data_IF_992574767499
#
_entry.id   IF_992574767499
#
_cell.length_a   1.000
_cell.length_b   1.000
_cell.length_c   1.000
_cell.angle_alpha   90.00
_cell.angle_beta   90.00
_cell.angle_gamma   90.00
#
_symmetry.space_group_name_H-M   'P 1'
#
loop_
_entity.id
_entity.type
_entity.pdbx_description
1 polymer ?
#
# COMPACT_ATOMS: atom_id res chain seq x y z
N UNK A 1 -14.39 11.91 38.47
CA UNK A 1 -15.20 10.94 38.86
C UNK A 1 -16.17 10.78 37.96
N UNK A 2 -16.19 9.85 37.03
CA UNK A 2 -16.93 9.22 35.88
C UNK A 2 -17.32 8.02 35.94
N UNK A 3 -18.56 8.25 36.08
CA UNK A 3 -19.33 6.23 36.30
C UNK A 3 -19.65 5.65 35.03
N UNK A 4 -18.91 4.31 34.82
CA UNK A 4 -19.26 3.62 33.95
C UNK A 4 -20.52 2.85 34.02
N UNK A 5 -21.68 2.91 33.27
CA UNK A 5 -22.91 2.50 33.60
C UNK A 5 -22.41 1.19 32.73
N UNK A 6 -22.29 0.06 33.10
CA UNK A 6 -22.30 -1.33 32.63
C UNK A 6 -24.03 -1.74 32.39
N UNK A 7 -24.43 -1.94 31.70
CA UNK A 7 -25.82 -2.75 31.70
C UNK A 7 -25.54 -4.38 31.64
N UNK A 8 -25.34 -5.25 32.95
CA UNK A 8 -25.85 -6.70 32.74
C UNK A 8 -26.59 -7.08 32.30
N UNK A 9 -26.59 -8.30 30.99
CA UNK A 9 -27.39 -9.09 30.84
C UNK A 9 -27.11 -10.26 30.98
N UNK A 10 -27.83 -10.75 31.90
CA UNK A 10 -27.90 -12.12 32.45
C UNK A 10 -28.41 -13.32 31.54
N UNK A 11 -28.11 -14.10 30.39
CA UNK A 11 -28.57 -15.11 30.35
C UNK A 11 -27.01 -16.39 30.33
N UNK A 12 -27.81 -17.97 31.37
CA UNK A 12 -26.67 -19.19 31.15
C UNK A 12 -26.35 -19.53 30.18
N UNK A 13 -25.17 -19.75 29.42
CA UNK A 13 -25.04 -20.40 28.49
C UNK A 13 -23.39 -21.07 28.58
N UNK A 14 -22.95 -21.49 28.71
CA UNK A 14 -21.33 -22.38 29.49
C UNK A 14 -20.37 -22.34 27.81
N UNK A 15 -19.65 -21.37 27.78
CA UNK A 15 -18.30 -21.07 26.48
C UNK A 15 -17.99 -19.78 27.21
N UNK A 16 -16.62 -20.45 27.17
CA UNK A 16 -15.36 -18.97 27.76
C UNK A 16 -14.99 -18.70 25.96
N UNK A 17 -15.82 -17.50 25.73
CA UNK A 17 -15.72 -16.86 24.65
C UNK A 17 -14.58 -15.40 25.70
N UNK A 18 -13.34 -15.21 25.16
CA UNK A 18 -12.81 -14.20 25.53
C UNK A 18 -12.91 -13.44 24.35
N UNK A 19 -14.00 -12.37 24.98
CA UNK A 19 -14.46 -11.26 24.37
C UNK A 19 -13.14 -10.07 24.38
N UNK A 20 -12.38 -9.79 23.12
CA UNK A 20 -11.49 -9.11 23.12
C UNK A 20 -12.22 -7.80 22.89
N UNK A 21 -12.89 -6.83 24.00
CA UNK A 21 -12.85 -5.42 23.75
C UNK A 21 -12.11 -4.58 23.14
N UNK A 22 -11.87 -4.36 21.78
CA UNK A 22 -11.65 -3.48 20.98
C UNK A 22 -12.01 -1.88 21.51
N UNK A 23 -11.22 -1.41 22.19
CA UNK A 23 -11.23 0.13 22.85
C UNK A 23 -11.04 0.63 22.21
N UNK A 24 -12.47 1.21 21.67
CA UNK A 24 -12.46 2.47 20.46
C UNK A 24 -11.37 3.49 20.79
N UNK A 25 -10.97 3.84 19.97
CA UNK A 25 -10.03 4.83 19.55
C UNK A 25 -10.55 6.07 19.98
N UNK A 26 -10.82 7.49 20.93
CA UNK A 26 -11.36 8.60 20.64
C UNK A 26 -11.06 9.03 19.32
N UNK A 27 -11.92 9.18 18.65
CA UNK A 27 -11.72 10.33 17.31
C UNK A 27 -12.00 8.96 16.00
N UNK A 28 -12.28 7.48 16.40
CA UNK A 28 -11.96 6.62 15.17
C UNK A 28 -13.37 6.58 14.83
N UNK A 29 -13.90 6.18 13.15
CA UNK A 29 -15.46 5.94 13.51
C UNK A 29 -15.14 4.89 11.83
N UNK A 30 -15.70 3.53 12.47
CA UNK A 30 -15.71 2.51 11.48
C UNK A 30 -16.39 2.66 10.65
N UNK A 31 -16.44 1.77 9.13
CA UNK A 31 -17.21 2.53 8.14
C UNK A 31 -16.81 1.37 6.93
N UNK A 32 -17.70 1.42 5.85
CA UNK A 32 -17.32 0.42 5.19
C UNK A 32 -17.62 0.67 3.63
N UNK A 33 -16.45 0.23 2.60
CA UNK A 33 -17.21 0.63 1.38
C UNK A 33 -16.94 -1.32 0.50
N UNK A 34 -17.30 -0.81 -0.64
CA UNK A 34 -17.88 -1.78 -1.36
C UNK A 34 -16.32 -2.17 -2.44
N UNK A 35 -15.98 -2.98 -3.03
CA UNK A 35 -14.47 -3.88 -3.76
C UNK A 35 -14.75 -4.77 -4.39
N UNK A 36 -14.11 -5.05 -5.27
CA UNK A 36 -13.81 -5.86 -6.23
C UNK A 36 -12.69 -7.14 -5.95
N UNK A 37 -12.79 -8.45 -6.19
CA UNK A 37 -11.53 -8.91 -6.05
C UNK A 37 -11.11 -9.61 -7.72
N UNK A 38 -9.92 -9.39 -7.90
CA UNK A 38 -9.22 -10.10 -9.31
C UNK A 38 -8.46 -10.94 -9.05
N UNK A 39 -8.34 -12.03 -10.01
CA UNK A 39 -7.30 -12.77 -9.94
C UNK A 39 -5.81 -13.03 -10.27
N UNK A 40 -5.90 -11.88 -11.39
CA UNK A 40 -4.45 -10.89 -11.83
C UNK A 40 -4.90 -9.97 -12.81
N UNK A 41 -3.83 -8.94 -12.53
CA UNK A 41 -3.59 -7.35 -13.25
C UNK A 41 -4.55 -7.96 -14.80
N UNK A 42 -4.76 -8.70 -15.31
CA UNK A 42 -5.67 -8.37 -16.76
C UNK A 42 -7.15 -8.62 -16.28
N UNK A 43 -7.15 -9.59 -15.54
CA UNK A 43 -8.85 -9.47 -15.05
C UNK A 43 -9.28 -7.70 -14.48
N UNK A 44 -8.06 -7.04 -13.64
CA UNK A 44 -8.37 -5.94 -13.17
C UNK A 44 -8.82 -4.62 -14.47
N UNK A 45 -7.17 -4.86 -14.88
CA UNK A 45 -7.38 -3.94 -16.48
C UNK A 45 -8.74 -4.20 -17.38
N UNK A 46 -9.38 -5.41 -17.52
CA UNK A 46 -10.45 -6.02 -18.01
C UNK A 46 -11.67 -5.69 -17.35
N UNK A 47 -11.34 -4.90 -16.12
CA UNK A 47 -12.45 -5.06 -15.69
C UNK A 47 -13.56 -5.91 -15.12
N UNK A 48 -13.22 -7.20 -15.65
CA UNK A 48 -13.97 -8.50 -15.03
C UNK A 48 -13.35 -8.92 -13.89
N UNK A 49 -14.62 -8.75 -12.41
CA UNK A 49 -14.30 -9.71 -11.49
C UNK A 49 -14.62 -10.83 -11.46
N UNK A 50 -13.71 -11.30 -10.49
CA UNK A 50 -14.04 -13.24 -10.05
C UNK A 50 -15.06 -13.14 -9.18
N UNK A 51 -15.20 -12.68 -8.46
CA UNK A 51 -16.47 -12.87 -7.59
C UNK A 51 -17.61 -11.36 -7.34
N UNK A 52 -18.67 -11.39 -6.54
CA UNK A 52 -18.96 -10.00 -6.30
C UNK A 52 -18.57 -9.43 -5.39
N UNK A 53 -19.17 -8.17 -5.29
CA UNK A 53 -18.88 -7.30 -4.53
C UNK A 53 -18.55 -7.66 -3.27
N UNK A 54 -17.07 -7.36 -2.77
CA UNK A 54 -16.81 -7.80 -1.02
C UNK A 54 -16.85 -6.31 0.05
N UNK A 55 -17.42 -6.34 0.90
CA UNK A 55 -17.69 -5.39 2.05
C UNK A 55 -16.10 -5.20 2.33
N UNK A 56 -15.47 -4.40 2.15
CA UNK A 56 -14.23 -4.14 3.30
C UNK A 56 -14.61 -2.95 4.35
N UNK A 57 -14.19 -3.53 5.64
CA UNK A 57 -14.27 -2.71 6.81
C UNK A 57 -13.02 -1.71 6.92
N UNK A 58 -13.59 -0.33 7.36
CA UNK A 58 -12.37 0.00 7.14
C UNK A 58 -12.36 1.37 8.70
N UNK A 59 -11.11 2.03 9.16
CA UNK A 59 -11.36 2.73 10.19
C UNK A 59 -11.49 4.08 9.55
N UNK A 60 -11.80 5.08 9.66
CA UNK A 60 -11.84 6.77 9.41
C UNK A 60 -11.49 7.71 10.35
N UNK A 61 -10.77 7.83 10.98
CA UNK A 61 -9.66 9.19 11.82
C UNK A 61 -9.72 10.15 11.54
N UNK A 62 -9.94 11.07 12.16
CA UNK A 62 -9.58 13.10 12.24
C UNK A 62 -8.92 13.19 13.09
N UNK A 63 -7.94 14.06 12.69
CA UNK A 63 -7.26 14.98 13.66
C UNK A 63 -7.55 15.78 14.76
N UNK A 64 -7.07 16.13 15.56
CA UNK A 64 -7.73 16.99 16.63
C UNK A 64 -8.45 18.30 16.60
N UNK A 65 -7.35 18.66 15.77
CA UNK A 65 -7.68 20.00 15.01
C UNK A 65 -8.80 19.91 14.25
N UNK A 66 -9.86 20.85 14.79
CA UNK A 66 -11.04 20.84 14.16
C UNK A 66 -10.71 21.84 12.52
N UNK A 67 -11.13 21.59 11.36
CA UNK A 67 -11.20 22.03 9.94
C UNK A 67 -12.48 22.03 9.22
N UNK A 68 -12.90 22.80 8.52
CA UNK A 68 -13.90 22.49 7.70
C UNK A 68 -14.21 21.24 6.66
N UNK A 69 -12.53 21.29 6.20
CA UNK A 69 -12.59 20.11 5.31
C UNK A 69 -11.07 19.32 5.73
N UNK A 70 -10.72 18.13 5.80
CA UNK A 70 -9.65 17.69 5.78
C UNK A 70 -8.95 17.10 4.43
N UNK A 71 -7.51 17.51 4.08
CA UNK A 71 -6.95 16.52 3.15
C UNK A 71 -6.79 15.24 4.33
N UNK A 72 -7.05 13.88 3.28
CA UNK A 72 -6.74 12.85 4.07
C UNK A 72 -5.89 11.69 2.99
N UNK A 73 -5.65 10.74 3.74
CA UNK A 73 -4.61 9.68 3.71
C UNK A 73 -5.16 8.64 3.75
N UNK A 74 -5.19 7.83 2.89
CA UNK A 74 -5.55 6.26 2.73
C UNK A 74 -4.17 5.13 3.34
N UNK A 75 -4.30 4.73 4.22
CA UNK A 75 -2.69 3.81 5.00
C UNK A 75 -3.01 2.41 4.12
N UNK A 76 -2.22 1.91 3.59
CA UNK A 76 -2.35 0.67 2.96
C UNK A 76 -1.16 -0.59 3.82
N UNK A 77 -1.67 -2.07 4.28
CA UNK A 77 -1.09 -2.81 5.07
C UNK A 77 0.18 -3.43 4.40
N UNK A 78 1.05 -3.95 5.19
CA UNK A 78 2.19 -4.56 4.85
C UNK A 78 2.00 -6.15 3.72
N UNK A 79 2.49 -7.11 3.43
CA UNK A 79 1.46 -8.44 3.33
C UNK A 79 1.03 -9.20 4.64
N UNK A 80 2.23 -8.69 6.21
CA UNK A 80 1.30 -9.61 7.83
C UNK A 80 0.02 -8.67 7.14
N UNK A 81 -0.61 -8.07 6.95
CA UNK A 81 -2.46 -7.53 7.24
C UNK A 81 -1.84 -6.19 7.80
N UNK A 82 -3.19 -5.60 8.37
CA UNK A 82 -3.43 -4.51 9.37
C UNK A 82 -2.54 -4.58 10.47
N UNK A 83 -1.78 -4.02 10.99
CA UNK A 83 -1.39 -4.32 12.79
C UNK A 83 -1.50 -2.19 13.39
N UNK A 84 -1.56 -2.14 14.63
CA UNK A 84 -1.62 -1.16 15.27
C UNK A 84 -0.17 -0.81 15.55
N UNK A 85 0.33 -1.70 15.26
CA UNK A 85 1.74 -1.24 15.60
C UNK A 85 2.56 -0.77 14.65
N UNK A 86 2.23 -1.03 13.44
CA UNK A 86 3.08 -0.54 12.39
C UNK A 86 1.70 0.64 11.59
N UNK A 87 1.00 -0.36 11.46
CA UNK A 87 -0.01 0.71 10.02
C UNK A 87 -0.72 2.08 11.05
N UNK A 88 -1.15 1.49 12.19
CA UNK A 88 -2.41 2.27 13.42
C UNK A 88 -1.12 3.25 13.72
N UNK A 89 0.29 3.07 13.77
CA UNK A 89 1.57 4.18 14.60
C UNK A 89 1.08 4.92 13.53
N UNK A 90 1.26 4.68 11.56
CA UNK A 90 1.87 5.55 11.06
C UNK A 90 0.34 6.61 10.95
N UNK A 91 -0.44 6.02 10.83
CA UNK A 91 -2.15 6.41 10.82
C UNK A 91 -2.07 7.88 11.82
N UNK A 92 -1.36 7.49 13.07
CA UNK A 92 -1.18 8.07 14.17
C UNK A 92 -0.84 9.65 14.48
N UNK A 93 0.60 9.58 13.43
CA UNK A 93 1.25 10.24 13.31
C UNK A 93 0.82 11.46 12.11
N UNK A 94 0.23 10.55 11.24
CA UNK A 94 -0.39 11.35 10.22
C UNK A 94 -1.74 11.88 10.94
N UNK A 95 -2.59 11.67 11.63
CA UNK A 95 -3.33 12.81 12.28
C UNK A 95 -2.81 14.16 13.06
N UNK A 96 -2.03 13.66 14.00
CA UNK A 96 -0.83 14.49 14.30
C UNK A 96 -0.30 15.60 13.71
N UNK A 97 -0.48 15.25 12.60
CA UNK A 97 0.19 16.01 11.73
C UNK A 97 -1.16 16.94 10.93
N UNK A 98 -2.12 16.79 10.79
CA UNK A 98 -3.82 17.33 10.72
C UNK A 98 -4.06 16.33 9.51
N UNK A 99 -3.85 15.17 9.11
CA UNK A 99 -4.43 14.40 8.12
C UNK A 99 -5.42 13.80 8.47
N UNK A 100 -6.56 13.63 8.20
CA UNK A 100 -7.50 12.69 7.89
C UNK A 100 -6.90 11.29 7.52
N UNK A 101 -7.33 10.13 7.97
CA UNK A 101 -6.03 8.93 8.24
C UNK A 101 -7.77 7.39 7.83
N UNK A 102 -7.84 6.78 6.85
CA UNK A 102 -8.53 5.78 6.15
C UNK A 102 -7.59 4.80 6.35
N UNK A 103 -7.62 3.53 7.34
CA UNK A 103 -7.19 2.36 7.07
C UNK A 103 -8.00 1.28 7.29
N UNK A 104 -7.42 -0.21 6.62
CA UNK A 104 -8.10 -0.71 6.33
C UNK A 104 -7.36 -2.41 6.00
N UNK A 105 -7.96 -3.53 6.45
CA UNK A 105 -7.66 -4.91 6.18
C UNK A 105 -7.91 -6.04 4.63
N UNK A 106 -7.70 -5.38 3.18
CA UNK A 106 -7.47 -5.96 1.99
C UNK A 106 -7.55 -7.70 2.44
N UNK A 107 -6.98 -8.11 2.97
CA UNK A 107 -7.30 -9.85 2.91
C UNK A 107 -8.06 -10.05 4.04
N UNK A 108 -8.27 -10.03 5.42
CA UNK A 108 -9.31 -10.05 6.31
C UNK A 108 -10.62 -9.92 5.37
N UNK A 109 -10.87 -8.84 4.79
CA UNK A 109 -12.13 -8.43 4.00
C UNK A 109 -12.20 -9.76 3.02
N UNK A 110 -11.47 -10.70 2.76
CA UNK A 110 -11.51 -11.89 1.82
C UNK A 110 -11.75 -13.04 2.44
N UNK A 111 -11.55 -12.73 4.10
CA UNK A 111 -10.92 -14.29 4.77
C UNK A 111 -9.91 -15.22 4.50
N UNK A 112 -9.11 -14.58 4.15
CA UNK A 112 -7.61 -15.51 3.87
C UNK A 112 -6.28 -14.01 4.51
N UNK A 113 -5.06 -14.05 4.34
CA UNK A 113 -4.26 -13.76 4.47
C UNK A 113 -2.55 -13.55 3.69
N UNK A 114 -1.99 -12.66 4.15
CA UNK A 114 -1.32 -12.17 3.04
C UNK A 114 -0.30 -13.62 3.01
N UNK A 115 0.32 -14.35 3.94
CA UNK A 115 0.89 -16.15 3.75
C UNK A 115 0.25 -16.58 3.03
N UNK A 116 -0.98 -17.14 2.76
CA UNK A 116 -1.72 -17.47 1.92
C UNK A 116 -1.69 -16.91 0.28
N UNK A 117 -1.93 -15.81 0.22
CA UNK A 117 -1.69 -14.99 -1.17
C UNK A 117 -0.44 -14.84 -1.88
N UNK A 118 0.86 -15.19 -0.33
CA UNK A 118 1.89 -15.10 -1.15
C UNK A 118 2.39 -16.06 -2.53
N UNK A 119 2.94 -15.32 -3.24
CA UNK A 119 3.38 -15.79 -4.45
C UNK A 119 2.65 -15.74 -5.77
N UNK A 120 0.57 -15.45 -5.19
CA UNK A 120 -0.62 -15.44 -6.11
C UNK A 120 -0.59 -14.14 -7.15
N UNK A 121 -0.88 -14.10 -7.65
CA UNK A 121 -0.80 -13.15 -9.08
C UNK A 121 -1.77 -12.27 -8.92
N UNK A 122 -2.90 -12.57 -8.01
CA UNK A 122 -3.98 -11.95 -7.39
C UNK A 122 -3.55 -10.80 -6.11
N UNK A 123 -2.85 -11.16 -5.18
CA UNK A 123 -2.63 -10.02 -4.15
C UNK A 123 -2.94 -8.57 -4.59
N UNK A 124 -1.65 -8.04 -5.74
CA UNK A 124 -1.28 -6.95 -5.94
C UNK A 124 -2.91 -6.43 -6.72
N UNK A 125 -3.47 -6.90 -7.57
CA UNK A 125 -5.02 -6.23 -7.85
C UNK A 125 -5.93 -5.64 -6.75
N UNK A 126 -5.77 -6.63 -5.85
CA UNK A 126 -6.84 -6.78 -4.64
C UNK A 126 -6.85 -5.36 -4.22
N UNK A 127 -5.34 -5.57 -3.31
CA UNK A 127 -5.05 -3.78 -2.94
C UNK A 127 -5.13 -2.48 -3.97
N UNK A 128 -4.99 -2.76 -5.10
CA UNK A 128 -4.98 -1.32 -6.20
C UNK A 128 -6.42 -1.38 -5.92
N UNK A 129 -7.92 -2.71 -5.97
CA UNK A 129 -8.95 -2.19 -6.30
C UNK A 129 -9.70 -1.72 -4.79
N UNK A 130 -9.38 -1.98 -4.01
CA UNK A 130 -9.30 -1.41 -2.35
C UNK A 130 -9.20 0.04 -2.20
N UNK A 131 -7.90 0.20 -2.51
CA UNK A 131 -7.13 1.33 -2.73
C UNK A 131 -8.29 2.63 -3.33
N UNK A 132 -8.79 2.19 -4.62
CA UNK A 132 -9.39 3.12 -5.34
C UNK A 132 -10.79 3.14 -4.99
N UNK A 133 -11.40 1.91 -4.68
CA UNK A 133 -12.79 2.04 -3.94
C UNK A 133 -12.49 2.76 -2.40
N UNK A 134 -11.41 2.60 -1.64
CA UNK A 134 -10.94 3.53 0.03
C UNK A 134 -11.06 5.00 -0.63
N UNK A 135 -10.80 5.64 -2.06
CA UNK A 135 -10.31 6.56 -2.68
C UNK A 135 -12.48 7.26 -2.74
N UNK A 136 -12.81 6.59 -3.59
CA UNK A 136 -14.35 6.82 -3.76
C UNK A 136 -15.05 7.42 -2.34
N UNK A 137 -14.78 6.18 -1.43
CA UNK A 137 -15.67 6.54 0.10
C UNK A 137 -15.03 7.87 0.50
N UNK A 138 -13.78 7.99 0.02
CA UNK A 138 -13.45 10.03 0.99
C UNK A 138 -13.94 10.90 0.19
N UNK A 139 -14.08 10.77 -1.36
CA UNK A 139 -14.11 11.44 -2.07
C UNK A 139 -15.62 11.72 -1.48
N UNK A 140 -16.61 10.78 -0.99
CA UNK A 140 -17.56 11.09 -1.16
C UNK A 140 -17.97 11.74 0.69
N UNK A 141 -16.75 11.65 1.49
CA UNK A 141 -17.11 12.33 2.65
C UNK A 141 -17.25 13.75 2.81
N UNK A 142 -18.13 14.19 3.31
CA UNK A 142 -18.90 15.78 3.26
C UNK A 142 -17.10 16.70 3.87
N UNK A 143 -16.59 15.93 5.10
CA UNK A 143 -15.45 16.58 5.96
C UNK A 143 -14.06 16.34 4.89
N UNK A 144 -13.61 15.47 4.07
CA UNK A 144 -12.84 15.62 3.09
C UNK A 144 -12.69 16.33 2.03
N UNK A 145 -11.53 16.88 1.79
CA UNK A 145 -11.50 17.01 0.73
C UNK A 145 -11.02 16.69 -0.23
N UNK A 146 -11.56 16.11 -1.19
CA UNK A 146 -11.82 15.38 -2.43
C UNK A 146 -10.45 15.63 -3.00
N UNK A 147 -10.25 16.52 -3.41
CA UNK A 147 -8.49 17.05 -4.21
C UNK A 147 -7.47 16.74 -3.29
N UNK A 148 -7.15 16.85 -2.71
CA UNK A 148 -6.60 16.42 -1.18
C UNK A 148 -6.32 15.20 -0.70
N UNK A 149 -6.81 14.15 -1.47
CA UNK A 149 -6.47 12.34 -0.67
C UNK A 149 -5.33 11.93 -1.09
N UNK A 150 -4.56 11.49 -0.67
CA UNK A 150 -2.88 10.59 -0.71
C UNK A 150 -3.15 9.11 -0.34
N UNK A 151 -2.14 8.70 -1.31
CA UNK A 151 -2.18 7.05 -0.35
C UNK A 151 -0.33 6.60 0.10
N UNK A 152 -0.25 6.37 1.24
CA UNK A 152 0.81 5.39 1.67
C UNK A 152 0.23 4.29 1.91
N UNK A 153 1.15 3.17 1.95
CA UNK A 153 1.76 2.20 1.64
C UNK A 153 2.91 1.77 2.25
N UNK A 154 3.08 0.56 3.41
CA UNK A 154 4.04 -0.39 3.35
C UNK A 154 4.23 -2.03 2.88
N UNK A 155 5.67 -2.10 2.32
CA UNK A 155 6.00 -3.65 1.66
C UNK A 155 5.18 -3.33 0.56
N UNK A 156 4.24 -4.11 0.48
CA UNK A 156 2.81 -4.83 -0.55
C UNK A 156 2.29 -3.87 -0.68
N UNK A 157 1.79 -3.31 0.27
CA UNK A 157 0.88 -1.45 0.18
C UNK A 157 1.43 -0.78 -0.22
N UNK A 158 3.32 -0.73 -0.39
CA UNK A 158 4.08 0.65 -0.87
C UNK A 158 3.87 0.02 -2.56
N UNK A 159 3.74 -1.41 -2.97
CA UNK A 159 3.96 -2.09 -4.07
C UNK A 159 2.10 -1.29 -4.92
N UNK A 160 1.28 -1.47 -3.83
CA UNK A 160 -0.28 -0.74 -4.34
C UNK A 160 0.18 0.81 -4.65
N UNK A 161 0.18 1.52 -3.65
CA UNK A 161 0.21 3.18 -3.50
C UNK A 161 1.41 3.20 -4.84
N UNK A 162 2.27 2.85 -5.15
CA UNK A 162 3.19 3.47 -6.81
C UNK A 162 2.02 2.98 -7.81
N UNK A 163 1.09 1.48 -7.54
CA UNK A 163 0.83 1.32 -8.81
C UNK A 163 -0.62 1.54 -8.74
N UNK A 164 -1.38 2.67 -7.67
CA UNK A 164 -2.22 3.70 -7.56
C UNK A 164 -1.76 5.14 -8.72
N UNK A 165 -0.53 5.09 -8.59
CA UNK A 165 -0.31 6.60 -9.43
C UNK A 165 -0.06 6.13 -11.01
N UNK A 166 -0.51 5.30 -11.75
CA UNK A 166 -0.54 4.69 -12.75
C UNK A 166 -2.10 5.14 -13.61
N UNK A 167 -2.20 5.96 -14.80
CA UNK A 167 -3.49 6.34 -15.44
C UNK A 167 -4.11 5.28 -15.92
N UNK A 168 -3.44 4.36 -16.34
CA UNK A 168 -4.31 3.04 -16.80
C UNK A 168 -5.07 2.00 -16.07
N UNK A 169 -4.35 2.01 -14.32
CA UNK A 169 -5.38 1.29 -13.26
C UNK A 169 -6.08 2.91 -12.78
N UNK A 170 -5.89 3.99 -13.24
CA UNK A 170 -6.53 5.05 -12.06
C UNK A 170 -8.27 4.50 -13.54
N UNK A 171 -7.86 4.77 -14.80
CA UNK A 171 -8.60 4.80 -15.39
C UNK A 171 -9.68 3.67 -15.44
N UNK A 172 -8.86 1.81 -15.29
CA UNK A 172 -9.71 1.05 -15.23
C UNK A 172 -10.65 1.11 -14.34
N UNK A 173 -9.97 1.26 -12.59
CA UNK A 173 -11.17 1.16 -11.41
C UNK A 173 -11.41 2.49 -11.00
N UNK A 174 -11.46 3.63 -11.21
CA UNK A 174 -12.18 4.87 -11.24
C UNK A 174 -12.17 5.92 -12.24
N UNK A 175 -12.85 6.23 -13.53
CA UNK A 175 -12.89 6.27 -14.18
C UNK A 175 -13.40 7.77 -14.72
N UNK A 176 -13.99 8.00 -13.25
CA UNK A 176 -14.49 9.27 -12.44
C UNK A 176 -13.35 10.44 -12.20
N UNK A 177 -13.42 11.65 -12.07
CA UNK A 177 -12.64 12.72 -11.92
C UNK A 177 -11.46 12.60 -10.76
N UNK A 178 -12.18 12.05 -9.57
CA UNK A 178 -11.50 11.79 -8.10
C UNK A 178 -9.96 10.86 -8.38
N UNK A 179 -8.65 11.31 -8.39
CA UNK A 179 -7.27 10.99 -8.47
C UNK A 179 -6.74 10.91 -6.97
N UNK A 180 -5.53 10.00 -6.61
CA UNK A 180 -4.71 10.19 -5.24
C UNK A 180 -4.18 11.70 -6.13
N UNK A 181 -4.13 12.88 -5.11
CA UNK A 181 -3.11 13.63 -5.12
C UNK A 181 -1.55 13.66 -4.78
N UNK A 182 -1.56 12.67 -4.17
CA UNK A 182 0.40 11.91 -4.03
C UNK A 182 0.75 10.58 -2.84
N UNK A 183 1.50 10.18 -3.98
CA UNK A 183 1.63 8.02 -3.41
C UNK A 183 3.04 8.51 -2.39
N UNK A 184 2.88 7.46 -1.73
CA UNK A 184 4.05 7.54 -0.77
C UNK A 184 4.19 5.99 -0.52
N UNK A 185 5.38 5.48 -0.76
CA UNK A 185 6.07 4.11 -1.11
C UNK A 185 7.16 3.72 0.35
N UNK A 186 6.84 3.15 1.23
CA UNK A 186 7.92 2.81 2.05
C UNK A 186 8.20 1.30 1.96
N UNK A 187 9.85 1.24 1.68
CA UNK A 187 10.15 -0.24 1.44
C UNK A 187 9.24 -0.90 0.44
N UNK A 188 8.94 -0.86 -1.00
CA UNK A 188 7.81 -1.47 -1.98
C UNK A 188 8.50 -2.93 -1.91
N UNK A 189 7.82 -3.67 -1.73
CA UNK A 189 8.16 -5.32 -1.84
C UNK A 189 8.73 -5.41 -3.67
N UNK A 190 9.89 -6.30 -3.57
CA UNK A 190 10.23 -6.51 -4.64
C UNK A 190 9.66 -7.10 -6.20
N UNK A 191 8.60 -7.43 -5.92
CA UNK A 191 7.29 -7.79 -7.17
C UNK A 191 7.12 -6.19 -7.74
N UNK A 192 7.96 -5.57 -8.26
CA UNK A 192 7.57 -3.84 -8.63
C UNK A 192 7.51 -4.17 -10.17
N UNK A 193 6.05 -3.60 -10.55
CA UNK A 193 5.77 -3.70 -11.98
C UNK A 193 5.60 -2.71 -12.79
N UNK A 194 5.92 -1.81 -13.12
CA UNK A 194 5.73 -0.36 -13.98
C UNK A 194 5.37 -0.38 -15.08
N UNK A 195 4.50 0.91 -14.95
CA UNK A 195 4.12 0.75 -17.03
C UNK A 195 5.21 1.75 -17.48
N UNK A 196 5.99 1.98 -18.17
CA UNK A 196 6.78 3.10 -19.05
C UNK A 196 6.25 3.62 -20.25
N UNK A 197 5.10 3.85 -20.86
CA UNK A 197 4.70 4.35 -21.58
C UNK A 197 4.81 5.98 -21.33
N UNK A 198 4.90 6.89 -22.15
CA UNK A 198 4.07 8.09 -22.46
C UNK A 198 2.63 8.36 -22.39
N UNK A 199 3.26 9.26 -20.70
CA UNK A 199 1.59 9.20 -20.04
C UNK A 199 1.08 8.15 -19.03
N UNK A 200 1.84 7.06 -18.53
CA UNK A 200 1.73 6.49 -17.99
C UNK A 200 1.18 6.72 -17.09
N UNK A 201 1.92 7.61 -16.32
CA UNK A 201 1.28 8.09 -14.62
C UNK A 201 0.33 9.43 -14.53
N UNK A 202 -0.67 9.57 -13.71
CA UNK A 202 -1.82 10.52 -13.38
C UNK A 202 -0.88 12.06 -13.22
N UNK A 203 -0.17 11.77 -13.11
CA UNK A 203 1.11 13.14 -12.88
C UNK A 203 1.30 13.68 -11.64
N UNK A 204 0.56 13.04 -10.39
CA UNK A 204 0.53 12.66 -8.73
C UNK A 204 2.18 12.55 -8.81
N UNK A 205 2.61 13.26 -7.51
CA UNK A 205 4.25 13.01 -7.12
C UNK A 205 3.93 11.73 -6.27
N UNK A 206 5.22 11.11 -6.24
CA UNK A 206 5.37 9.96 -5.71
C UNK A 206 6.75 10.33 -5.25
N UNK A 207 6.65 9.48 -3.49
CA UNK A 207 7.91 9.34 -2.57
C UNK A 207 7.91 8.02 -2.17
N UNK A 208 9.26 7.51 -2.66
CA UNK A 208 9.63 6.38 -2.43
C UNK A 208 10.20 6.46 -1.19
N UNK A 209 10.64 5.51 -0.23
CA UNK A 209 11.55 5.71 0.78
C UNK A 209 12.14 4.08 0.83
N UNK A 210 13.60 4.42 0.82
CA UNK A 210 13.99 3.03 0.40
C UNK A 210 15.31 2.55 1.29
N UNK A 211 15.34 1.14 1.37
CA UNK A 211 16.76 1.13 2.65
C UNK A 211 17.96 0.50 1.69
N UNK A 212 19.33 1.44 2.01
CA UNK A 212 20.33 0.84 1.98
C UNK A 212 20.87 -0.23 1.43
N UNK A 213 20.26 -1.57 2.61
CA UNK A 213 20.55 -2.79 2.81
C UNK A 213 19.11 -3.59 2.05
N UNK A 214 18.22 -3.06 2.15
CA UNK A 214 17.02 -3.36 1.55
C UNK A 214 17.20 -4.30 0.06
N UNK A 215 17.38 -5.75 0.56
CA UNK A 215 17.79 -6.81 -0.70
C UNK A 215 16.55 -7.22 -1.34
N UNK A 216 15.26 -6.92 -0.96
CA UNK A 216 14.00 -7.05 -1.56
C UNK A 216 13.45 -6.63 -2.64
N UNK A 217 14.06 -5.43 -2.94
CA UNK A 217 13.76 -4.23 -3.86
C UNK A 217 14.96 -3.36 -3.65
N UNK A 218 16.23 -4.01 -4.52
CA UNK A 218 17.56 -3.29 -4.47
C UNK A 218 17.14 -1.94 -4.97
N UNK A 219 17.76 -1.07 -4.72
CA UNK A 219 17.79 0.84 -5.13
C UNK A 219 18.14 0.64 -6.10
N UNK A 220 19.23 0.10 -6.73
CA UNK A 220 19.76 -0.55 -8.46
C UNK A 220 18.79 -1.03 -9.52
N UNK A 221 17.58 -1.50 -8.34
CA UNK A 221 16.89 -1.93 -9.39
C UNK A 221 15.73 -0.42 -9.99
N UNK A 222 15.58 0.33 -8.60
CA UNK A 222 14.42 1.52 -9.03
C UNK A 222 15.73 2.44 -9.50
N UNK A 223 16.65 2.83 -9.75
CA UNK A 223 17.62 3.27 -10.29
C UNK A 223 17.41 3.04 -11.69
N UNK A 224 17.47 1.70 -12.26
CA UNK A 224 17.58 0.77 -13.78
C UNK A 224 15.98 1.34 -14.04
N UNK A 225 14.95 1.21 -13.33
CA UNK A 225 13.44 1.65 -13.89
C UNK A 225 13.26 2.99 -14.17
N UNK A 226 14.14 4.13 -13.45
CA UNK A 226 13.66 5.56 -13.58
C UNK A 226 14.83 5.84 -14.95
N UNK A 227 16.06 4.77 -14.91
CA UNK A 227 16.44 5.28 -16.30
C UNK A 227 15.73 4.93 -17.74
N UNK A 228 15.21 3.20 -17.21
CA UNK A 228 14.21 3.32 -18.40
C UNK A 228 13.45 4.20 -18.61
N UNK A 229 12.61 4.06 -18.13
CA UNK A 229 11.75 5.57 -17.93
C UNK A 229 11.72 6.47 -18.75
N UNK A 230 12.96 6.99 -18.27
CA UNK A 230 13.53 8.18 -19.11
C UNK A 230 13.67 8.05 -20.37
N UNK A 231 14.32 6.95 -20.81
CA UNK A 231 14.82 6.99 -22.27
C UNK A 231 13.77 6.19 -22.86
N UNK A 232 12.37 6.15 -22.57
CA UNK A 232 11.70 5.56 -23.01
C UNK A 232 10.26 7.11 -23.49
N UNK A 233 10.98 8.44 -22.67
CA UNK A 233 10.16 9.57 -23.25
C UNK A 233 8.83 9.88 -21.98
N UNK A 234 8.84 8.95 -20.59
CA UNK A 234 8.23 8.57 -19.70
C UNK A 234 8.73 9.03 -18.61
N UNK A 235 9.19 9.99 -18.28
CA UNK A 235 9.88 10.26 -16.96
C UNK A 235 8.62 9.97 -15.77
N UNK A 236 9.44 9.29 -14.54
CA UNK A 236 8.49 8.88 -13.90
C UNK A 236 8.69 10.20 -12.73
N UNK A 237 7.68 10.40 -11.79
CA UNK A 237 7.31 11.70 -11.05
C UNK A 237 7.45 11.18 -9.61
N UNK A 238 8.60 10.51 -9.96
CA UNK A 238 9.50 9.89 -8.29
C UNK A 238 10.26 10.67 -7.74
N UNK A 239 10.68 10.60 -6.90
CA UNK A 239 11.22 11.46 -6.03
C UNK A 239 12.22 10.33 -4.59
N UNK A 240 13.19 9.58 -3.87
CA UNK A 240 13.44 8.82 -3.36
C UNK A 240 14.52 8.77 -1.92
N UNK A 241 14.13 8.55 -0.98
CA UNK A 241 15.10 9.07 0.04
C UNK A 241 15.40 7.37 0.27
N UNK A 242 16.92 7.31 0.43
CA UNK A 242 17.78 5.96 0.71
C UNK A 242 17.89 6.12 2.33
N UNK A 243 17.74 5.34 3.22
CA UNK A 243 17.76 5.32 4.76
C UNK A 243 19.21 4.88 4.64
N UNK A 244 20.57 5.35 5.00
CA UNK A 244 21.96 4.35 5.29
C UNK A 244 21.68 3.22 6.60
N UNK A 245 21.79 2.12 6.14
CA UNK A 245 22.06 0.78 7.24
C UNK A 245 20.66 0.17 7.42
N UNK A 246 19.39 0.24 6.61
CA UNK A 246 18.11 0.35 6.79
C UNK A 246 18.00 -1.04 6.08
N UNK A 247 17.19 -2.18 6.68
CA UNK A 247 16.75 -2.99 5.61
C UNK A 247 15.42 -3.37 5.52
N UNK A 248 14.59 -4.48 4.61
CA UNK A 248 13.30 -4.06 4.51
C UNK A 248 12.36 -4.25 5.89
N UNK A 249 10.81 -3.46 6.32
CA UNK A 249 10.57 -3.41 6.99
C UNK A 249 11.04 -2.57 8.58
N UNK A 250 11.76 -1.49 8.08
CA UNK A 250 12.33 -0.95 9.06
C UNK A 250 11.35 -0.18 10.66
N UNK A 251 10.28 -0.26 9.28
CA UNK A 251 8.87 0.52 10.64
C UNK A 251 7.91 -0.60 11.49
N UNK A 252 8.06 -1.92 11.50
CA UNK A 252 7.76 -2.90 12.00
C UNK A 252 8.45 -3.21 13.17
N UNK A 253 7.88 -2.72 14.66
CA UNK A 253 8.27 -3.14 16.00
C UNK A 253 8.45 -4.81 15.77
N UNK A 254 9.51 -4.91 17.12
CA UNK A 254 9.47 -6.25 17.25
C UNK A 254 9.92 -7.28 16.08
N UNK A 255 10.36 -6.91 14.82
CA UNK A 255 11.14 -7.54 14.44
C UNK A 255 12.60 -7.35 14.42
N UNK A 256 12.98 -8.56 14.50
CA UNK A 256 14.42 -8.96 14.53
C UNK A 256 15.35 -8.48 13.44
N UNK A 257 16.49 -8.10 13.20
CA UNK A 257 17.34 -7.70 12.25
C UNK A 257 17.91 -9.31 12.24
N UNK A 258 17.04 -10.03 10.71
CA UNK A 258 18.03 -11.17 10.22
C UNK A 258 17.49 -11.21 8.88
N UNK A 259 18.06 -12.41 8.22
CA UNK A 259 18.13 -12.91 7.14
C UNK A 259 15.99 -13.77 7.42
N UNK A 260 15.39 -14.14 6.42
CA UNK A 260 14.03 -14.72 6.54
C UNK A 260 13.94 -15.42 4.92
N UNK A 261 14.44 -16.69 5.24
CA UNK A 261 14.80 -18.08 3.86
C UNK A 261 13.59 -18.10 3.27
N UNK A 262 11.97 -18.06 4.29
CA UNK A 262 10.79 -18.80 3.50
C UNK A 262 10.57 -17.65 3.14
N UNK A 263 10.89 -16.41 2.65
CA UNK A 263 9.56 -15.33 1.92
C UNK A 263 10.21 -15.46 0.81
N UNK A 264 9.11 -15.19 -0.48
CA UNK A 264 9.06 -15.17 -1.82
C UNK A 264 10.01 -13.54 -1.69
N UNK A 265 11.16 -13.63 -3.01
CA UNK A 265 11.45 -12.60 -3.03
C UNK A 265 12.08 -12.68 -4.80
N UNK A 266 11.74 -11.61 -5.11
CA UNK A 266 12.17 -11.14 -6.96
C UNK A 266 13.25 -10.35 -7.22
N UNK A 267 14.30 -10.47 -5.90
CA UNK A 267 15.27 -9.82 -5.77
C UNK A 267 16.14 -9.96 -7.25
N UNK A 268 16.42 -10.80 -8.01
CA UNK A 268 16.92 -11.58 -9.15
C UNK A 268 16.07 -11.28 -10.28
N UNK A 269 14.81 -10.95 -10.29
CA UNK A 269 13.80 -11.40 -11.30
C UNK A 269 14.44 -9.85 -11.79
N UNK A 270 13.54 -10.07 -13.18
CA UNK A 270 13.67 -8.83 -14.53
C UNK A 270 12.20 -8.19 -13.63
N UNK A 271 12.45 -6.59 -13.89
CA UNK A 271 11.14 -5.61 -14.01
C UNK A 271 10.33 -6.18 -15.01
N UNK A 272 9.03 -6.51 -14.11
CA UNK A 272 7.66 -6.59 -15.00
C UNK A 272 7.28 -5.01 -15.18
N UNK A 273 7.28 -5.06 -16.74
CA UNK A 273 6.76 -3.87 -17.16
C UNK A 273 5.05 -4.46 -17.48
N UNK A 274 4.10 -3.38 -17.12
CA UNK A 274 2.68 -3.47 -17.18
C UNK A 274 2.52 -2.99 -18.69
N UNK A 275 1.38 -3.33 -18.86
CA UNK A 275 0.87 -2.31 -20.10
C UNK A 275 -0.52 -2.74 -20.44
N UNK A 276 -1.65 -1.77 -21.33
CA UNK A 276 -2.95 -2.57 -20.97
C UNK A 276 -3.08 -3.28 -22.23
N UNK A 277 -2.34 -3.82 -22.88
CA UNK A 277 -2.68 -5.50 -23.69
C UNK A 277 -1.65 -6.53 -23.56
N UNK A 278 -0.63 -6.27 -22.43
CA UNK A 278 0.23 -7.48 -22.09
C UNK A 278 0.97 -7.01 -21.05
N UNK A 279 1.59 -8.04 -20.45
CA UNK A 279 2.97 -8.00 -19.55
C UNK A 279 4.25 -8.33 -19.99
N UNK A 280 4.78 -7.74 -19.73
CA UNK A 280 6.40 -8.10 -20.25
C UNK A 280 7.50 -8.45 -19.18
N UNK A 281 8.98 -8.21 -19.58
CA UNK A 281 9.99 -8.35 -18.72
C UNK A 281 10.97 -7.57 -19.59
N UNK A 282 11.58 -6.70 -18.57
CA UNK A 282 13.00 -6.14 -19.03
C UNK A 282 13.93 -7.16 -18.65
N UNK A 283 14.60 -7.41 -19.30
CA UNK A 283 15.97 -8.14 -19.17
C UNK A 283 16.94 -7.44 -20.62
N UNK A 284 17.81 -7.14 -19.78
CA UNK A 284 19.26 -6.66 -19.84
C UNK A 284 18.84 -5.20 -21.01
N UNK A 285 17.90 -4.86 -20.62
CA UNK A 285 17.39 -3.53 -21.80
C UNK A 285 16.16 -3.83 -22.28
N UNK A 286 16.31 -5.09 -22.58
CA UNK A 286 15.17 -5.42 -24.19
C UNK A 286 13.95 -5.66 -23.38
N UNK A 287 13.06 -5.62 -24.08
CA UNK A 287 11.23 -5.78 -23.76
C UNK A 287 10.87 -7.55 -24.19
N UNK A 288 10.59 -8.73 -22.96
CA UNK A 288 10.87 -9.72 -23.85
C UNK A 288 9.23 -10.35 -23.03
N UNK A 289 7.92 -11.11 -23.88
CA UNK A 289 6.68 -11.01 -23.23
C UNK A 289 7.40 -12.07 -22.06
N UNK A 290 6.29 -11.87 -20.87
CA UNK A 290 6.08 -12.30 -19.97
C UNK A 290 5.83 -14.19 -19.83
N UNK A 291 7.03 -14.63 -18.99
CA UNK A 291 6.56 -15.89 -19.00
C UNK A 291 7.25 -16.67 -18.12
N UNK A 292 5.81 -17.30 -17.51
CA UNK A 292 5.41 -17.60 -16.29
C UNK A 292 6.47 -18.60 -15.45
N UNK A 293 7.14 -19.38 -16.26
CA UNK A 293 8.08 -20.24 -15.99
C UNK A 293 9.77 -19.56 -15.94
N UNK A 294 10.00 -18.72 -16.50
CA UNK A 294 10.97 -17.59 -16.50
C UNK A 294 10.57 -17.11 -15.35
N UNK A 295 9.76 -16.66 -14.83
CA UNK A 295 9.42 -15.68 -13.63
C UNK A 295 9.79 -16.53 -12.11
N UNK A 296 8.97 -18.14 -12.42
CA UNK A 296 9.02 -18.45 -11.24
C UNK A 296 10.64 -18.96 -10.70
N UNK A 297 11.03 -20.01 -12.12
CA UNK A 297 13.14 -20.01 -12.07
C UNK A 297 13.70 -18.63 -11.32
N UNK A 298 13.28 -17.98 -11.34
CA UNK A 298 14.05 -16.50 -11.02
C UNK A 298 13.84 -16.36 -9.11
N UNK A 299 12.65 -16.45 -9.19
CA UNK A 299 11.71 -16.27 -7.70
C UNK A 299 12.64 -17.39 -6.73
N UNK A 300 12.38 -18.96 -7.63
CA UNK A 300 13.44 -20.26 -6.89
C UNK A 300 15.01 -19.53 -6.38
N UNK A 301 15.50 -18.74 -7.53
CA UNK A 301 16.67 -18.59 -7.45
C UNK A 301 17.05 -18.36 -6.50
N UNK A 302 16.68 -17.40 -5.74
CA UNK A 302 17.16 -16.25 -4.67
C UNK A 302 15.99 -16.06 -3.83
N UNK A 303 15.26 -17.17 -3.38
CA UNK A 303 14.50 -17.12 -1.79
C UNK A 303 14.89 -16.18 -0.46
N UNK A 304 13.79 -15.47 -0.01
CA UNK A 304 14.55 -14.90 1.34
C UNK A 304 15.12 -13.40 0.94
N UNK A 305 14.79 -12.69 2.17
CA UNK A 305 15.32 -11.42 2.20
C UNK A 305 15.59 -11.09 3.68
N UNK A 306 16.34 -9.93 3.98
CA UNK A 306 17.13 -9.25 5.30
C UNK A 306 16.33 -8.39 5.35
N UNK A 307 14.99 -8.07 6.96
CA UNK A 307 14.35 -7.62 7.63
C UNK A 307 14.62 -6.83 8.92
N UNK A 308 14.68 -6.21 9.25
CA UNK A 308 14.91 -5.39 10.55
C UNK A 308 14.42 -4.20 11.25
N UNK A 309 13.81 -4.20 12.35
CA UNK A 309 13.30 -2.73 12.80
C UNK A 309 14.30 -1.87 13.20
N UNK A 310 14.28 -0.56 12.89
CA UNK A 310 14.77 0.97 13.04
C UNK A 310 14.20 1.69 13.63
N UNK A 311 14.55 1.81 14.72
CA UNK A 311 13.52 3.34 14.80
C UNK A 311 13.75 4.43 14.79
N UNK A 312 14.47 4.64 14.73
CA UNK A 312 15.69 6.13 14.52
C UNK A 312 14.56 6.30 12.68
N UNK A 313 15.17 5.18 12.09
CA UNK A 313 14.65 5.33 10.24
C UNK A 313 13.34 5.49 10.28
N UNK A 314 12.49 4.81 11.12
CA UNK A 314 11.21 4.75 11.12
C UNK A 314 10.58 5.94 11.99
N UNK A 315 11.10 7.00 12.88
CA UNK A 315 10.69 7.80 13.21
C UNK A 315 11.42 9.23 11.86
N UNK A 316 12.35 9.35 11.42
CA UNK A 316 12.93 9.80 10.18
C UNK A 316 12.28 9.22 8.84
N UNK A 317 11.15 7.95 8.76
CA UNK A 317 10.61 8.03 7.00
C UNK A 317 9.23 8.53 7.45
N UNK A 318 8.73 8.52 8.66
CA UNK A 318 7.19 8.96 8.90
C UNK A 318 7.21 10.36 8.50
N UNK A 319 8.68 11.58 9.77
CA UNK A 319 8.77 12.68 9.14
C UNK A 319 8.56 12.87 7.90
N UNK A 320 9.42 12.21 7.12
CA UNK A 320 10.19 12.67 5.31
C UNK A 320 8.66 12.58 4.73
N UNK A 321 7.80 11.69 4.61
CA UNK A 321 6.17 11.23 4.14
C UNK A 321 5.45 12.72 4.61
N UNK A 322 5.51 12.93 5.81
CA UNK A 322 4.73 13.80 6.54
C UNK A 322 5.10 15.08 5.67
N UNK A 323 6.19 15.37 5.85
CA UNK A 323 6.94 16.56 4.94
C UNK A 323 6.53 17.12 3.24
N UNK A 324 6.18 15.49 2.64
CA UNK A 324 6.47 15.09 0.93
C UNK A 324 4.72 15.64 1.03
N UNK A 325 3.67 14.66 1.90
CA UNK A 325 2.08 15.16 1.81
C UNK A 325 1.66 17.03 2.28
N UNK A 326 2.94 17.21 3.18
CA UNK A 326 2.38 18.76 3.26
C UNK A 326 2.22 19.86 2.12
N UNK A 327 3.81 19.38 1.46
CA UNK A 327 4.10 20.26 0.37
C UNK A 327 2.91 19.73 -0.79
N UNK A 328 2.44 18.68 -1.41
CA UNK A 328 1.89 17.83 -1.95
C UNK A 328 0.65 18.30 -1.85
N UNK A 329 -0.16 18.16 -0.85
CA UNK A 329 -1.88 18.29 -0.67
C UNK A 329 -1.85 20.15 -0.12
N UNK A 330 -1.02 20.68 -0.43
CA UNK A 330 -1.15 22.32 0.10
C UNK A 330 -2.41 23.04 -0.44
N UNK A 331 -3.65 23.31 -0.27
CA UNK A 331 -4.63 23.93 -0.99
C UNK A 331 -3.77 25.52 -2.28
#
# INVERSE_FOLDING_TARGET
MYQMLCVLVATIAYGTATGHCQGAQAGMTAVTFQSSTYSDMRQLLAREATTGAVTVKADLGFPEQVRDRYPAVIVVHSMAGYRDANEGYAAGELRKAGFATLTYDSFAARGTTGAALQGSSGYLPIGVADAYAALRLLSSEPRIDADHIAIIGFSYGAEVAHLAAFETLRSALNPGPSRFAAHVAFYPGGNFGVFAEPGAYTGAPVLMLLGEKDDNLPVTKIESYLAYARAAGAPAPIESVIYPGAYHAWTVPDLTTQFYPNLVSTKKCPLILLGPKRVALLIDGETKPFDPATFGACVAAAPGYWMGFDAAVRAQSITDAVRFLERSLRP
#
